data_IF_377794057232
#
_entry.id   IF_377794057232
#
_cell.length_a   1.000
_cell.length_b   1.000
_cell.length_c   1.000
_cell.angle_alpha   90.00
_cell.angle_beta   90.00
_cell.angle_gamma   90.00
#
_symmetry.space_group_name_H-M   'P 1'
#
loop_
_entity.id
_entity.type
_entity.pdbx_description
1 polymer ?
#
# COMPACT_ATOMS: atom_id res chain seq x y z
N UNK A 1 14.82 -14.26 2.18
CA UNK A 1 15.84 -12.38 2.16
C UNK A 1 14.78 -12.22 0.70
N UNK A 2 13.91 -12.00 1.48
CA UNK A 2 12.94 -11.02 0.07
C UNK A 2 13.73 -9.87 -0.14
N UNK A 3 14.25 -9.20 -1.39
CA UNK A 3 14.98 -7.92 -1.79
C UNK A 3 14.03 -6.89 -2.76
N UNK A 4 12.70 -6.68 -2.29
CA UNK A 4 12.07 -5.92 -2.49
C UNK A 4 12.62 -4.69 -2.08
N UNK A 5 12.72 -3.85 -2.87
CA UNK A 5 13.59 -2.58 -2.92
C UNK A 5 12.44 -1.47 -2.74
N UNK A 6 12.21 -1.62 -1.44
CA UNK A 6 11.21 -0.70 -0.88
C UNK A 6 11.30 1.24 -0.94
N UNK A 7 11.82 1.38 -2.19
CA UNK A 7 11.99 2.99 -2.61
C UNK A 7 11.97 3.12 -4.00
N UNK A 8 11.21 4.18 -4.11
CA UNK A 8 11.27 4.51 -5.92
C UNK A 8 12.37 4.16 -6.66
N UNK A 9 12.08 3.54 -7.95
CA UNK A 9 12.99 2.80 -8.98
C UNK A 9 13.64 3.55 -10.13
N UNK A 10 12.03 4.56 -10.48
CA UNK A 10 12.14 5.29 -11.39
C UNK A 10 12.07 6.63 -10.78
N UNK A 11 12.36 7.87 -12.01
CA UNK A 11 12.06 8.97 -11.58
C UNK A 11 10.82 9.44 -11.84
N UNK A 12 10.14 10.62 -11.02
CA UNK A 12 8.79 11.16 -10.70
C UNK A 12 8.35 10.59 -11.94
N UNK A 13 8.69 11.59 -12.88
CA UNK A 13 7.87 11.83 -14.59
C UNK A 13 7.50 10.38 -15.20
N UNK A 14 8.99 9.69 -15.30
CA UNK A 14 8.44 8.46 -16.08
C UNK A 14 7.07 7.65 -14.69
N UNK A 15 7.18 7.66 -13.76
CA UNK A 15 6.09 7.00 -13.15
C UNK A 15 5.05 7.61 -13.36
N UNK A 16 4.60 8.86 -13.21
CA UNK A 16 3.24 9.58 -13.77
C UNK A 16 3.07 9.24 -15.54
N UNK A 17 3.97 9.30 -16.38
CA UNK A 17 3.86 8.77 -17.77
C UNK A 17 3.20 7.14 -17.53
N UNK A 18 3.84 6.12 -16.93
CA UNK A 18 3.32 5.07 -16.75
C UNK A 18 1.65 5.03 -16.01
N UNK A 19 1.71 5.72 -15.17
CA UNK A 19 0.17 6.00 -14.62
C UNK A 19 -0.68 6.46 -15.79
N UNK A 20 0.23 7.38 -16.30
CA UNK A 20 -1.32 7.82 -17.65
C UNK A 20 -1.30 6.91 -18.94
N UNK A 21 -0.83 6.39 -19.18
CA UNK A 21 -0.82 5.43 -20.49
C UNK A 21 -1.49 3.81 -19.68
N UNK A 22 -1.48 4.12 -18.41
CA UNK A 22 -2.03 2.78 -17.84
C UNK A 22 -3.54 2.44 -17.96
N UNK A 23 -4.50 3.71 -18.08
CA UNK A 23 -5.85 4.21 -18.06
C UNK A 23 -6.83 3.81 -17.34
N UNK A 24 -6.15 3.22 -15.96
CA UNK A 24 -7.31 2.45 -15.38
C UNK A 24 -7.74 3.30 -14.73
N UNK A 25 -8.82 3.68 -13.78
CA UNK A 25 -9.41 4.70 -13.15
C UNK A 25 -8.83 4.21 -12.03
N UNK A 26 -8.46 4.86 -10.44
CA UNK A 26 -7.62 4.74 -9.38
C UNK A 26 -8.37 5.43 -8.64
N UNK A 27 -8.75 4.86 -6.83
CA UNK A 27 -9.45 5.92 -6.03
C UNK A 27 -7.80 6.13 -5.07
N UNK A 28 -7.95 7.14 -4.70
CA UNK A 28 -6.65 7.78 -3.69
C UNK A 28 -7.26 7.90 -2.80
N UNK A 29 -7.03 7.24 -1.46
CA UNK A 29 -6.93 7.23 0.42
C UNK A 29 -5.85 7.74 1.26
N UNK A 30 -6.17 8.03 2.18
CA UNK A 30 -5.44 8.63 2.79
C UNK A 30 -6.08 8.27 4.18
N UNK A 31 -5.59 7.51 5.39
CA UNK A 31 -5.98 7.11 6.44
C UNK A 31 -4.52 6.89 7.42
N UNK A 32 -4.76 6.52 8.84
CA UNK A 32 -3.97 6.82 9.70
C UNK A 32 -4.53 5.91 11.13
N UNK A 33 -3.98 5.00 11.70
CA UNK A 33 -4.48 4.26 12.90
C UNK A 33 -3.82 3.67 13.64
N UNK A 34 -4.08 4.44 14.59
CA UNK A 34 -2.96 3.95 16.43
C UNK A 34 -3.49 2.49 16.81
N UNK A 35 -2.64 1.89 16.81
CA UNK A 35 -2.35 0.42 17.21
C UNK A 35 -1.48 0.02 17.52
N UNK A 36 -1.12 -0.88 18.73
CA UNK A 36 0.03 -1.27 19.09
C UNK A 36 0.59 -2.69 18.19
N UNK A 37 1.27 -2.45 17.09
CA UNK A 37 1.63 -3.75 15.83
C UNK A 37 3.09 -4.50 16.43
N UNK A 38 2.79 -5.45 16.87
CA UNK A 38 4.15 -6.59 16.81
C UNK A 38 4.53 -6.88 15.95
N UNK A 39 6.27 -7.38 15.22
CA UNK A 39 6.56 -7.69 14.58
C UNK A 39 6.18 -6.92 12.95
N UNK A 40 6.48 -5.58 13.25
CA UNK A 40 6.19 -4.23 12.12
C UNK A 40 7.18 -5.02 10.88
N UNK A 41 8.22 -5.25 10.81
CA UNK A 41 8.71 -6.16 9.85
C UNK A 41 8.60 -6.94 9.13
N UNK A 42 7.76 -8.16 9.75
CA UNK A 42 6.68 -9.29 9.12
C UNK A 42 5.38 -8.52 8.64
N UNK A 43 4.75 -7.80 9.42
CA UNK A 43 3.37 -7.09 8.64
C UNK A 43 4.09 -6.29 7.66
N UNK A 44 5.26 -5.67 7.58
CA UNK A 44 5.41 -4.67 6.23
C UNK A 44 5.65 -6.00 4.89
N UNK A 45 6.41 -6.58 5.36
CA UNK A 45 6.54 -7.48 3.80
C UNK A 45 4.85 -8.39 3.78
N UNK A 46 4.23 -8.79 4.80
CA UNK A 46 2.88 -9.22 4.10
C UNK A 46 2.25 -8.11 3.66
N UNK A 47 1.96 -6.79 4.26
CA UNK A 47 1.08 -5.80 3.06
C UNK A 47 1.96 -5.38 1.95
N UNK A 48 3.22 -5.51 1.68
CA UNK A 48 3.87 -4.81 0.18
C UNK A 48 3.35 -6.17 -0.48
N UNK A 49 3.47 -7.40 -0.07
CA UNK A 49 3.43 -8.38 -1.50
C UNK A 49 1.91 -8.55 -1.53
N UNK A 50 0.51 -8.32 -0.44
CA UNK A 50 -0.74 -8.45 -0.94
C UNK A 50 -1.05 -6.75 -1.48
N UNK A 51 -0.86 -5.79 -1.44
CA UNK A 51 -1.14 -4.48 -1.58
C UNK A 51 -0.45 -3.90 -3.35
N UNK A 52 0.97 -4.79 -3.47
CA UNK A 52 1.40 -5.14 -4.74
C UNK A 52 0.07 -5.64 -5.44
N UNK A 53 -0.07 -7.00 -5.25
CA UNK A 53 -1.10 -7.80 -5.82
C UNK A 53 -2.73 -6.94 -6.44
N UNK A 54 -3.01 -6.17 -5.60
CA UNK A 54 -3.85 -5.33 -5.36
C UNK A 54 -3.79 -3.87 -6.61
N UNK A 55 -2.48 -3.79 -7.06
CA UNK A 55 -2.13 -2.37 -7.55
C UNK A 55 -2.16 -1.70 -7.13
N UNK A 56 -1.50 -1.70 -5.75
CA UNK A 56 -1.75 -0.14 -4.68
C UNK A 56 -0.27 0.68 -5.17
N UNK A 57 -0.79 2.03 -5.05
CA UNK A 57 0.68 2.51 -5.29
C UNK A 57 0.74 3.33 -3.89
N UNK A 58 1.81 4.41 -3.66
CA UNK A 58 1.45 5.76 -2.66
C UNK A 58 3.16 5.07 -1.51
N UNK A 59 2.50 5.78 -0.37
CA UNK A 59 3.85 5.94 0.74
C UNK A 59 2.58 5.41 2.07
N UNK A 60 3.26 4.43 2.47
CA UNK A 60 2.92 3.74 3.83
C UNK A 60 4.44 3.57 4.64
N UNK A 61 3.98 3.68 5.89
CA UNK A 61 4.80 4.30 7.21
C UNK A 61 3.86 2.94 8.13
N UNK A 62 4.91 2.35 8.62
CA UNK A 62 4.43 1.58 9.87
C UNK A 62 5.05 1.73 10.88
N UNK A 63 5.15 2.03 11.93
CA UNK A 63 5.39 1.56 13.31
C UNK A 63 5.19 0.47 13.99
N UNK A 64 5.45 0.65 15.60
CA UNK A 64 4.68 -0.38 16.66
C UNK A 64 3.69 0.27 17.18
N UNK A 65 3.58 1.97 16.64
CA UNK A 65 2.54 2.91 17.52
C UNK A 65 1.42 2.67 16.12
N UNK A 66 1.30 2.06 14.98
CA UNK A 66 0.20 2.25 14.16
C UNK A 66 0.54 2.35 12.29
N UNK A 67 -0.20 2.59 11.51
CA UNK A 67 0.07 2.90 10.53
C UNK A 67 -0.13 3.94 9.64
N UNK A 68 0.13 4.91 8.69
CA UNK A 68 0.01 6.41 8.22
C UNK A 68 0.32 6.17 6.98
N UNK A 69 -0.89 5.77 5.80
CA UNK A 69 -1.05 5.82 4.28
C UNK A 69 -1.10 6.42 4.00
N UNK A 70 -0.80 6.73 2.63
CA UNK A 70 -1.62 7.66 1.50
C UNK A 70 -1.42 6.78 0.27
N UNK A 71 -1.97 5.91 -0.35
CA UNK A 71 -2.12 5.07 -1.44
C UNK A 71 -3.59 5.45 -2.39
N UNK A 72 -2.96 5.31 -3.84
CA UNK A 72 -3.61 4.91 -4.86
C UNK A 72 -4.00 3.71 -5.60
N UNK A 73 -5.03 3.24 -6.00
CA UNK A 73 -5.60 2.05 -6.02
C UNK A 73 -6.71 2.06 -7.15
N UNK A 74 -6.55 0.90 -8.38
CA UNK A 74 -7.34 0.28 -8.96
C UNK A 74 -8.97 0.49 -8.59
N UNK A 75 -9.71 1.37 -8.57
CA UNK A 75 -11.17 1.57 -8.32
C UNK A 75 -11.88 0.33 -7.71
N UNK A 76 -11.73 -0.52 -9.17
CA UNK A 76 -12.35 -2.18 -9.37
C UNK A 76 -12.03 -2.43 -7.59
N UNK A 77 -10.61 -2.76 -7.58
CA UNK A 77 -9.96 -3.40 -6.41
C UNK A 77 -10.47 -2.75 -4.62
N UNK A 78 -11.33 -1.24 -4.51
CA UNK A 78 -11.24 -0.70 -3.55
C UNK A 78 -11.90 -1.45 -2.51
N UNK A 79 -13.19 -2.38 -2.99
CA UNK A 79 -13.95 -2.98 -1.77
C UNK A 79 -13.02 -3.86 -1.16
N UNK A 80 -12.17 -4.70 -2.03
CA UNK A 80 -11.26 -6.51 -1.71
C UNK A 80 -10.64 -5.59 -0.88
N UNK A 81 -9.95 -4.63 -1.52
CA UNK A 81 -8.45 -3.60 -0.22
C UNK A 81 -9.13 -3.43 1.32
N UNK A 82 -10.56 -2.81 1.33
CA UNK A 82 -11.17 -2.67 2.21
C UNK A 82 -11.37 -3.40 3.45
N UNK A 83 -12.20 -4.62 2.93
CA UNK A 83 -12.38 -6.09 3.32
C UNK A 83 -11.08 -6.91 3.65
N UNK A 84 -10.43 -6.77 3.12
CA UNK A 84 -8.78 -7.26 3.17
C UNK A 84 -8.22 -6.54 4.98
N UNK A 85 -8.41 -5.24 4.84
CA UNK A 85 -8.35 -4.62 5.35
C UNK A 85 -8.87 -4.81 7.31
N UNK A 86 -9.80 -4.69 6.84
CA UNK A 86 -10.85 -5.00 7.86
C UNK A 86 -10.68 -6.52 8.68
N UNK A 87 -10.76 -7.64 7.59
CA UNK A 87 -10.41 -8.66 8.67
C UNK A 87 -9.30 -8.92 8.80
N UNK A 88 -8.25 -7.77 8.99
CA UNK A 88 -6.48 -8.16 9.77
C UNK A 88 -6.86 -7.81 11.31
N UNK A 89 -6.90 -8.79 12.18
CA UNK A 89 -6.76 -8.84 13.48
C UNK A 89 -5.79 -7.48 14.19
N UNK A 90 -5.06 -7.61 13.42
CA UNK A 90 -3.35 -6.74 13.97
C UNK A 90 -4.38 -5.07 13.54
N UNK A 91 -5.61 -4.88 12.64
CA UNK A 91 -5.95 -3.36 12.58
C UNK A 91 -6.91 -3.15 13.56
#
# INVERSE_FOLDING_TARGET
MDLHRLRNLDRPDILRAKLEREGVARTTLSFYRYVRLKEVEALRHELYQEWELLGVLGRIYISQEGINAQVSLPTANLNRFREALDAREAF
#
